data_IF_686632620022
#
_entry.id   IF_686632620022
#
_cell.length_a   1.000
_cell.length_b   1.000
_cell.length_c   1.000
_cell.angle_alpha   90.00
_cell.angle_beta   90.00
_cell.angle_gamma   90.00
#
_symmetry.space_group_name_H-M   'P 1'
#
loop_
_entity.id
_entity.type
_entity.pdbx_description
1 polymer ?
#
# COMPACT_ATOMS: atom_id res chain seq x y z
N UNK A 1 -19.36 -22.33 -6.26
CA UNK A 1 -19.48 -20.87 -6.99
C UNK A 1 -18.59 -20.15 -5.35
N UNK A 2 -17.14 -20.31 -5.55
CA UNK A 2 -16.43 -19.11 -4.56
C UNK A 2 -16.52 -17.95 -4.35
N UNK A 3 -17.73 -17.49 -3.13
CA UNK A 3 -17.80 -15.96 -2.81
C UNK A 3 -16.68 -15.35 -2.87
N UNK A 4 -16.13 -14.24 -3.32
CA UNK A 4 -15.58 -13.15 -3.55
C UNK A 4 -15.13 -12.92 -2.09
N UNK A 5 -14.55 -13.35 -1.22
CA UNK A 5 -14.37 -12.54 0.11
C UNK A 5 -14.13 -10.96 0.00
N UNK A 6 -15.16 -9.99 0.14
CA UNK A 6 -14.35 -8.81 0.93
C UNK A 6 -13.75 -8.57 2.01
N UNK A 7 -12.71 -8.20 1.46
CA UNK A 7 -11.57 -7.62 2.63
C UNK A 7 -11.26 -6.21 3.09
N UNK A 8 -11.12 -6.03 4.51
CA UNK A 8 -11.21 -4.82 4.69
C UNK A 8 -10.02 -4.85 5.95
N UNK A 9 -8.73 -4.29 5.61
CA UNK A 9 -7.58 -4.22 7.07
C UNK A 9 -6.77 -2.91 6.84
N UNK A 10 -7.04 -2.60 8.10
CA UNK A 10 -6.19 -0.53 8.64
C UNK A 10 -5.46 -0.75 9.56
N UNK A 11 -4.79 0.28 9.39
CA UNK A 11 -3.88 0.06 10.32
C UNK A 11 -3.10 1.82 10.31
N UNK A 12 -1.76 2.12 11.20
CA UNK A 12 -1.11 3.05 11.43
C UNK A 12 0.57 2.98 10.88
N UNK A 13 0.93 3.51 9.76
CA UNK A 13 2.13 3.34 9.52
C UNK A 13 2.87 4.88 9.44
N UNK A 14 4.42 4.91 9.77
CA UNK A 14 5.26 6.05 9.79
C UNK A 14 6.30 5.75 8.64
N UNK A 15 6.80 6.61 7.70
CA UNK A 15 7.73 7.01 6.54
C UNK A 15 9.03 7.36 7.32
N UNK A 16 8.91 7.72 8.57
CA UNK A 16 10.33 8.00 8.94
C UNK A 16 10.39 8.30 10.27
N UNK A 17 11.26 8.13 11.25
CA UNK A 17 11.68 7.75 13.01
C UNK A 17 10.44 9.43 13.35
N UNK A 18 10.27 9.42 14.70
CA UNK A 18 9.43 10.79 15.08
C UNK A 18 10.60 11.21 14.90
N UNK A 19 10.33 13.38 14.71
CA UNK A 19 8.88 13.15 15.02
C UNK A 19 8.26 13.68 13.79
N UNK A 20 8.49 12.72 12.48
CA UNK A 20 7.88 13.11 11.64
C UNK A 20 6.05 12.11 11.85
N UNK A 21 5.63 12.62 10.93
CA UNK A 21 3.86 12.46 10.47
C UNK A 21 4.13 10.99 10.55
N UNK A 22 2.65 10.48 11.24
CA UNK A 22 2.76 8.88 11.20
C UNK A 22 1.23 8.94 10.45
N UNK A 23 0.65 7.72 9.78
CA UNK A 23 -0.50 7.57 8.52
C UNK A 23 -1.66 6.83 9.70
N UNK A 24 -2.89 7.06 9.52
CA UNK A 24 -3.74 5.86 9.06
C UNK A 24 -3.71 5.36 7.86
N UNK A 25 -4.43 4.52 7.28
CA UNK A 25 -4.34 3.38 6.24
C UNK A 25 -5.31 2.59 6.18
N UNK A 26 -6.38 2.84 5.28
CA UNK A 26 -7.10 1.43 4.83
C UNK A 26 -6.83 0.89 3.24
N UNK A 27 -6.70 -0.43 3.60
CA UNK A 27 -6.96 -1.60 2.15
C UNK A 27 -8.27 -2.32 2.08
N UNK A 28 -9.24 -1.95 0.67
CA UNK A 28 -10.22 -2.87 0.48
C UNK A 28 -10.25 -3.68 -0.44
N UNK A 29 -10.53 -4.77 -0.50
CA UNK A 29 -10.74 -5.41 -1.94
C UNK A 29 -12.42 -5.76 -1.61
N UNK A 30 -13.17 -5.41 -2.40
CA UNK A 30 -14.27 -5.69 -3.22
C UNK A 30 -14.43 -5.89 -4.02
N UNK A 31 -15.28 -6.95 -4.51
CA UNK A 31 -15.66 -7.26 -5.85
C UNK A 31 -14.50 -7.24 -6.46
N UNK A 32 -13.20 -7.87 -6.28
CA UNK A 32 -11.86 -7.82 -6.48
C UNK A 32 -11.40 -6.20 -6.99
N UNK A 33 -12.00 -5.48 -6.56
CA UNK A 33 -11.32 -4.44 -6.78
C UNK A 33 -10.80 -3.97 -5.66
N UNK A 34 -9.44 -3.72 -5.86
CA UNK A 34 -8.44 -2.93 -4.43
C UNK A 34 -8.72 -1.62 -4.19
N UNK A 35 -8.85 -1.29 -3.46
CA UNK A 35 -8.72 0.51 -3.01
C UNK A 35 -7.71 0.92 -1.82
N UNK A 36 -6.58 1.88 -1.48
CA UNK A 36 -6.14 2.68 -0.94
C UNK A 36 -6.33 3.69 0.07
N UNK A 37 -6.50 3.79 0.88
CA UNK A 37 -6.90 4.79 1.80
C UNK A 37 -5.93 5.52 2.67
N UNK A 38 -5.79 6.68 3.00
CA UNK A 38 -4.72 7.28 3.56
C UNK A 38 -4.59 8.55 4.36
N UNK A 39 -4.83 8.66 5.69
CA UNK A 39 -5.13 10.20 6.44
C UNK A 39 -3.47 10.27 6.96
N UNK A 40 -3.08 11.39 6.56
CA UNK A 40 -2.33 12.41 7.68
C UNK A 40 -2.60 12.41 9.17
N UNK A 41 -2.53 11.84 10.34
CA UNK A 41 -2.68 11.88 11.46
C UNK A 41 -2.78 13.24 11.95
N UNK A 42 -1.56 14.41 11.69
CA UNK A 42 -1.46 15.60 12.18
C UNK A 42 -2.19 16.45 11.30
N UNK A 43 -2.46 16.72 10.21
CA UNK A 43 -2.82 17.76 8.82
C UNK A 43 -4.23 17.27 8.68
N UNK A 44 -4.76 15.86 8.93
CA UNK A 44 -6.17 15.59 8.57
C UNK A 44 -6.07 15.56 7.18
N UNK A 45 -5.45 15.59 6.66
CA UNK A 45 -5.09 15.64 4.73
C UNK A 45 -5.01 13.86 4.34
N UNK A 46 -6.29 13.73 3.71
CA UNK A 46 -7.16 12.52 2.81
C UNK A 46 -6.30 11.88 1.90
N UNK A 47 -6.35 10.82 1.56
CA UNK A 47 -5.94 10.49 0.02
C UNK A 47 -6.67 9.10 -0.38
N UNK A 48 -6.79 8.87 -1.43
CA UNK A 48 -7.59 7.90 -2.05
C UNK A 48 -7.13 7.30 -3.22
N UNK A 49 -7.07 6.16 -3.19
CA UNK A 49 -6.83 5.37 -5.01
C UNK A 49 -7.85 3.99 -4.90
N UNK A 50 -8.99 4.16 -5.60
CA UNK A 50 -9.81 2.90 -5.31
C UNK A 50 -10.17 2.37 -6.69
N UNK A 51 -10.65 1.15 -6.69
CA UNK A 51 -11.77 0.47 -7.77
C UNK A 51 -10.65 0.10 -8.98
N UNK A 52 -8.90 -0.34 -8.10
CA UNK A 52 -7.74 -1.04 -8.76
C UNK A 52 -7.56 -2.27 -8.99
N UNK A 53 -8.18 -2.69 -10.51
CA UNK A 53 -7.69 -4.08 -10.50
C UNK A 53 -6.34 -4.77 -10.80
N UNK A 54 -6.12 -6.23 -10.58
CA UNK A 54 -4.95 -6.91 -10.63
C UNK A 54 -3.88 -5.77 -11.56
N UNK A 55 -3.94 -6.03 -13.12
CA UNK A 55 -3.43 -5.21 -13.98
C UNK A 55 -3.16 -3.84 -13.49
N UNK A 56 -3.83 -3.17 -12.68
CA UNK A 56 -3.68 -1.47 -12.28
C UNK A 56 -2.22 -1.38 -11.38
N UNK A 57 -1.83 -2.49 -10.73
CA UNK A 57 -1.07 -2.45 -9.53
C UNK A 57 0.09 -3.68 -10.16
N UNK A 58 -0.29 -4.47 -10.90
CA UNK A 58 0.60 -5.54 -11.19
C UNK A 58 1.27 -5.40 -12.53
N UNK A 59 2.29 -5.31 -12.84
CA UNK A 59 3.04 -5.95 -13.86
C UNK A 59 3.85 -7.39 -13.82
N UNK A 60 4.72 -7.76 -14.88
CA UNK A 60 5.50 -8.92 -15.08
C UNK A 60 6.53 -9.03 -14.05
N UNK A 61 7.33 -7.93 -13.90
CA UNK A 61 8.09 -7.68 -13.05
C UNK A 61 8.11 -8.33 -11.27
N UNK A 62 6.44 -7.83 -10.41
CA UNK A 62 6.18 -7.69 -9.35
C UNK A 62 5.30 -8.38 -8.93
N UNK A 63 4.85 -9.80 -10.49
CA UNK A 63 3.75 -10.29 -9.62
C UNK A 63 4.22 -11.85 -9.22
N UNK A 64 3.56 -12.29 -8.20
CA UNK A 64 4.58 -13.31 -7.04
C UNK A 64 3.44 -14.56 -7.66
N UNK A 65 3.88 -15.38 -8.42
CA UNK A 65 3.04 -16.50 -8.69
C UNK A 65 2.38 -17.05 -7.81
N UNK A 66 1.18 -17.52 -8.39
CA UNK A 66 -0.07 -18.06 -7.44
C UNK A 66 -0.48 -17.21 -6.44
N UNK A 67 -0.33 -16.26 -6.35
CA UNK A 67 -0.75 -15.08 -5.61
C UNK A 67 -2.19 -14.76 -5.72
N UNK A 68 -3.16 -14.71 -5.20
CA UNK A 68 -4.65 -14.03 -5.36
C UNK A 68 -4.45 -12.60 -4.83
N UNK A 69 -5.22 -11.52 -5.55
CA UNK A 69 -5.51 -10.31 -5.09
C UNK A 69 -5.75 -10.22 -3.23
N UNK A 70 -6.31 -10.93 -2.15
CA UNK A 70 -5.81 -11.14 -1.28
C UNK A 70 -4.26 -11.23 -0.39
N UNK A 71 -3.69 -12.11 -0.90
CA UNK A 71 -2.02 -12.04 -0.83
C UNK A 71 -1.77 -10.84 -0.96
N UNK A 72 -1.96 -10.46 -1.75
CA UNK A 72 -1.34 -8.64 -2.01
C UNK A 72 -1.85 -7.69 -1.05
N UNK A 73 -2.69 -7.66 -0.58
CA UNK A 73 -3.48 -6.93 0.31
C UNK A 73 -2.70 -7.33 1.81
N UNK A 74 -2.63 -8.28 1.91
CA UNK A 74 -1.65 -8.56 3.28
C UNK A 74 -0.16 -8.57 2.66
N UNK A 75 0.12 -8.55 1.78
CA UNK A 75 1.45 -8.04 1.74
C UNK A 75 1.70 -6.43 2.05
N UNK A 76 0.68 -5.93 0.91
CA UNK A 76 0.62 -4.51 1.76
C UNK A 76 0.72 -3.76 2.63
N UNK A 77 -0.11 -4.52 3.47
CA UNK A 77 -0.62 -4.46 4.93
C UNK A 77 1.03 -4.63 5.61
N UNK A 78 1.19 -5.92 5.44
CA UNK A 78 2.54 -6.48 6.68
C UNK A 78 3.67 -5.03 5.97
N UNK A 79 4.16 -4.61 4.71
CA UNK A 79 4.90 -3.92 4.27
C UNK A 79 4.25 -2.04 5.19
N UNK A 80 3.05 -2.07 5.17
CA UNK A 80 3.11 -1.09 5.98
C UNK A 80 3.10 -0.63 7.59
N UNK A 81 2.47 -2.14 8.01
CA UNK A 81 2.84 -2.06 9.27
C UNK A 81 4.17 -2.55 9.83
N UNK A 82 5.69 -2.62 8.94
CA UNK A 82 6.89 -2.78 9.00
C UNK A 82 7.35 -2.06 10.08
N UNK A 83 8.39 -2.05 11.26
CA UNK A 83 8.89 -1.10 12.13
C UNK A 83 10.00 -0.37 11.27
N UNK A 84 10.29 1.13 11.29
CA UNK A 84 11.18 1.27 10.89
C UNK A 84 12.33 1.02 11.20
N UNK A 85 12.92 0.21 12.35
CA UNK A 85 14.05 0.19 12.40
C UNK A 85 14.58 -1.18 12.17
N UNK A 86 14.45 -1.66 10.90
CA UNK A 86 14.74 -3.01 10.30
C UNK A 86 15.04 -2.49 9.11
N UNK A 87 14.87 -1.40 8.81
CA UNK A 87 15.03 -1.05 7.06
C UNK A 87 16.37 -0.10 6.92
N UNK A 88 17.29 -0.93 6.96
CA UNK A 88 18.65 -0.09 5.94
C UNK A 88 18.56 -0.07 4.84
N UNK A 89 17.06 -1.12 4.32
CA UNK A 89 16.34 -0.76 2.64
C UNK A 89 14.66 -0.08 3.28
N UNK A 90 14.36 0.93 3.12
CA UNK A 90 13.24 0.95 3.76
C UNK A 90 12.08 0.29 2.92
N UNK A 91 11.33 -0.45 2.76
CA UNK A 91 10.45 -1.24 2.67
C UNK A 91 9.37 -0.97 1.85
N UNK A 92 9.07 0.58 2.47
CA UNK A 92 7.73 1.28 2.06
C UNK A 92 8.35 2.90 1.92
N UNK A 93 7.72 3.78 0.61
CA UNK A 93 8.56 4.79 0.68
C UNK A 93 7.15 6.02 0.09
N UNK A 94 6.58 7.40 0.66
CA UNK A 94 5.90 8.18 0.66
C UNK A 94 6.16 9.06 0.43
N UNK A 95 6.24 9.86 -1.19
CA UNK A 95 6.52 10.90 -1.85
C UNK A 95 5.37 11.83 -1.74
N UNK A 96 5.44 13.32 -1.71
CA UNK A 96 4.66 14.13 -2.35
C UNK A 96 4.65 14.28 -4.19
N UNK A 97 3.42 14.38 -4.42
CA UNK A 97 3.28 14.44 -5.98
C UNK A 97 2.94 16.40 -5.90
N UNK A 98 3.35 16.87 -7.24
CA UNK A 98 2.80 18.07 -7.69
C UNK A 98 1.00 18.09 -7.90
N UNK A 99 0.39 18.94 -7.17
CA UNK A 99 -1.18 19.08 -7.52
C UNK A 99 -1.43 18.31 -6.24
N UNK A 100 -0.82 18.03 -5.16
CA UNK A 100 -0.90 17.46 -3.47
C UNK A 100 -1.33 16.27 -3.53
N UNK A 101 -1.33 15.18 -4.51
CA UNK A 101 -1.21 13.64 -4.64
C UNK A 101 -0.01 13.30 -3.96
N UNK A 102 0.50 12.02 -3.93
CA UNK A 102 0.93 11.09 -3.20
C UNK A 102 1.21 10.03 -3.90
N UNK A 103 2.57 9.71 -4.02
CA UNK A 103 2.74 8.42 -4.70
C UNK A 103 3.31 7.53 -3.27
N UNK A 104 2.67 6.25 -3.34
CA UNK A 104 2.91 5.62 -2.22
C UNK A 104 3.78 3.99 -3.09
N UNK A 105 4.85 4.27 -2.24
CA UNK A 105 6.07 2.96 -3.23
C UNK A 105 6.07 1.81 -1.91
N UNK A 106 5.83 0.54 -2.33
CA UNK A 106 5.75 -0.65 -1.58
C UNK A 106 7.30 -1.50 -1.99
N UNK A 107 7.78 -2.67 -1.36
CA UNK A 107 8.99 -3.35 -2.00
C UNK A 107 8.76 -4.44 -0.93
N UNK A 108 8.64 -5.96 -1.58
CA UNK A 108 8.29 -6.95 -0.52
C UNK A 108 9.74 -8.22 -0.84
N UNK A 109 10.42 -8.25 0.23
CA UNK A 109 11.23 -9.62 -0.58
C UNK A 109 10.99 -10.25 0.21
N UNK A 110 10.73 -11.59 -1.37
CA UNK A 110 10.12 -13.20 -0.81
C UNK A 110 11.09 -13.79 -1.60
N UNK A 111 11.81 -14.85 -0.53
CA UNK A 111 12.57 -16.07 -0.73
C UNK A 111 13.91 -15.09 -1.60
N UNK A 112 14.29 -14.62 -1.34
CA UNK A 112 15.50 -13.24 -1.91
C UNK A 112 15.17 -12.90 -3.38
N UNK A 113 13.88 -12.54 -3.62
CA UNK A 113 13.02 -11.86 -4.76
C UNK A 113 12.73 -10.80 -4.40
N UNK A 114 13.25 -9.64 -4.89
CA UNK A 114 12.37 -8.53 -4.21
C UNK A 114 11.18 -7.87 -5.87
N UNK A 115 10.46 -7.60 -4.75
CA UNK A 115 8.69 -7.43 -5.77
C UNK A 115 8.50 -5.77 -5.23
N UNK A 116 8.26 -5.18 -6.27
CA UNK A 116 7.79 -3.49 -5.91
C UNK A 116 6.90 -2.65 -6.63
N UNK A 117 6.29 -2.17 -6.12
CA UNK A 117 4.96 -1.32 -6.68
C UNK A 117 5.66 0.07 -6.61
N UNK A 118 5.01 0.73 -7.51
CA UNK A 118 5.28 2.15 -7.51
C UNK A 118 4.11 2.92 -8.28
N UNK A 119 3.49 2.18 -8.66
CA UNK A 119 1.79 3.17 -9.15
C UNK A 119 0.30 3.20 -8.34
N UNK A 120 0.79 3.39 -7.12
CA UNK A 120 0.05 4.27 -6.56
C UNK A 120 0.39 5.18 -6.16
N UNK A 121 -0.34 5.98 -7.11
CA UNK A 121 -0.92 7.13 -6.86
C UNK A 121 -2.13 7.58 -5.92
N UNK A 122 -2.19 8.07 -5.36
CA UNK A 122 -3.25 9.00 -4.09
C UNK A 122 -3.39 9.72 -4.34
N UNK A 123 -4.86 10.59 -4.89
CA UNK A 123 -5.37 11.66 -5.18
C UNK A 123 -5.79 12.13 -4.04
N UNK A 124 -5.75 13.82 -3.88
CA UNK A 124 -6.73 13.79 -3.11
C UNK A 124 -8.43 13.80 -2.64
N UNK A 125 -8.64 13.68 -1.59
CA UNK A 125 -10.01 13.20 -0.97
C UNK A 125 -10.68 15.01 -0.85
#
# INVERSE_FOLDING_TARGET
MSSLKDIEVDGVTAFAPPPAPSYRYAIELKSSKMSIWMEDRTSKKQWFKGGMLKTDYLTTANTIPDASAADYVECFRDTLDSDLVDLSDAKQKLYALKGGALRLELSVTIRGNQFYWSNLTLGHT
#
